data_IF_598626191149
#
_entry.id   IF_598626191149
#
_cell.length_a   1.000
_cell.length_b   1.000
_cell.length_c   1.000
_cell.angle_alpha   90.00
_cell.angle_beta   90.00
_cell.angle_gamma   90.00
#
_symmetry.space_group_name_H-M   'P 1'
#
loop_
_entity.id
_entity.type
_entity.pdbx_description
1 polymer ?
#
# COMPACT_ATOMS: atom_id res chain seq x y z
N UNK A 1 -0.15 9.36 29.48
CA UNK A 1 0.76 8.22 29.05
C UNK A 1 1.41 8.55 27.59
N UNK A 2 1.01 9.70 26.78
CA UNK A 2 1.67 10.16 25.55
C UNK A 2 2.24 11.42 25.25
N UNK A 3 2.66 11.36 26.13
CA UNK A 3 3.41 12.89 26.38
C UNK A 3 4.87 12.50 26.00
N UNK A 4 5.23 12.44 24.91
CA UNK A 4 6.68 12.28 24.34
C UNK A 4 7.60 12.66 25.12
N UNK A 5 8.88 12.01 25.68
CA UNK A 5 10.29 12.63 26.56
C UNK A 5 11.36 12.94 25.40
N UNK A 6 11.21 13.05 23.75
CA UNK A 6 12.33 12.69 22.95
C UNK A 6 13.02 14.34 22.92
N UNK A 7 14.17 14.55 23.55
CA UNK A 7 14.89 15.54 23.39
C UNK A 7 15.93 16.14 21.95
N UNK A 8 15.71 14.91 21.16
CA UNK A 8 16.40 15.24 19.60
C UNK A 8 14.86 14.99 18.02
N UNK A 9 15.27 15.51 17.33
CA UNK A 9 14.60 15.58 16.25
C UNK A 9 15.07 13.99 15.69
N UNK A 10 13.50 13.58 15.52
CA UNK A 10 13.64 11.76 15.26
C UNK A 10 13.07 12.13 13.61
N UNK A 11 13.93 11.50 12.73
CA UNK A 11 13.70 11.83 11.54
C UNK A 11 12.88 10.37 11.10
N UNK A 12 11.16 10.60 11.30
CA UNK A 12 10.55 9.67 10.64
C UNK A 12 10.31 10.35 9.28
N UNK A 13 9.93 9.19 8.63
CA UNK A 13 9.51 9.37 7.43
C UNK A 13 8.04 8.91 7.06
N UNK A 14 6.74 9.28 6.81
CA UNK A 14 5.68 8.94 6.68
C UNK A 14 5.62 7.82 5.41
N UNK A 15 5.21 6.82 5.51
CA UNK A 15 4.71 5.96 4.47
C UNK A 15 3.41 6.19 4.07
N UNK A 16 3.12 6.89 2.80
CA UNK A 16 2.17 7.11 2.65
C UNK A 16 1.80 5.90 1.65
N UNK A 17 0.40 5.40 1.63
CA UNK A 17 -0.16 4.18 1.38
C UNK A 17 -0.58 4.41 -0.09
N UNK A 18 0.08 4.62 -1.09
CA UNK A 18 -0.19 4.50 -2.26
C UNK A 18 0.14 3.36 -3.17
N UNK A 19 -0.78 3.39 -4.47
CA UNK A 19 -0.48 2.51 -5.14
C UNK A 19 -0.73 2.39 -7.02
N UNK A 20 -0.20 2.02 -7.85
CA UNK A 20 1.15 1.61 -7.64
C UNK A 20 2.42 2.78 -7.78
N UNK A 21 3.58 2.47 -7.69
CA UNK A 21 4.85 3.13 -7.35
C UNK A 21 4.72 3.53 -9.05
N UNK A 22 5.20 4.34 -8.85
CA UNK A 22 5.61 5.06 -10.68
C UNK A 22 7.16 5.91 -10.57
N UNK A 23 7.74 5.54 -11.40
CA UNK A 23 9.24 6.25 -12.02
C UNK A 23 8.75 7.18 -12.78
N UNK A 24 9.08 8.70 -12.72
CA UNK A 24 8.96 9.57 -13.85
C UNK A 24 9.70 10.33 -13.91
N UNK A 25 10.17 10.84 -14.60
CA UNK A 25 11.96 11.51 -15.72
C UNK A 25 11.81 11.90 -16.94
N UNK A 26 12.83 12.14 -17.01
CA UNK A 26 13.70 12.41 -18.40
C UNK A 26 14.57 11.12 -18.62
N UNK A 27 14.79 10.20 -19.52
CA UNK A 27 15.55 9.35 -20.06
C UNK A 27 16.51 10.09 -20.44
N UNK A 28 17.93 10.06 -19.74
CA UNK A 28 19.41 10.37 -20.13
C UNK A 28 19.99 10.06 -21.41
N UNK A 29 19.42 9.08 -21.81
CA UNK A 29 19.68 8.64 -23.15
C UNK A 29 19.71 9.19 -24.82
N UNK A 30 18.09 9.61 -24.30
CA UNK A 30 17.20 10.64 -25.78
C UNK A 30 16.87 11.67 -25.15
N UNK A 31 16.89 12.08 -24.39
CA UNK A 31 16.03 13.22 -23.01
C UNK A 31 14.60 13.46 -23.24
N UNK A 32 13.97 12.28 -23.82
CA UNK A 32 12.44 12.25 -23.89
C UNK A 32 12.30 11.90 -22.29
N UNK A 33 10.54 12.45 -21.83
CA UNK A 33 10.09 12.32 -20.47
C UNK A 33 9.41 11.04 -20.87
N UNK A 34 9.18 10.01 -20.00
CA UNK A 34 8.71 8.62 -19.41
C UNK A 34 8.22 8.56 -18.46
N UNK A 35 7.46 7.65 -17.86
CA UNK A 35 6.69 7.18 -16.71
C UNK A 35 6.91 5.11 -17.39
N UNK A 36 7.35 4.99 -15.90
CA UNK A 36 7.81 3.64 -15.89
C UNK A 36 7.51 2.97 -14.10
N UNK A 37 7.79 1.34 -14.70
CA UNK A 37 7.22 0.45 -13.00
C UNK A 37 9.25 0.46 -12.78
N UNK A 38 9.49 0.23 -11.40
CA UNK A 38 10.58 -0.34 -10.81
C UNK A 38 11.32 -1.30 -11.78
N UNK A 39 11.12 -1.94 -13.06
CA UNK A 39 11.78 -1.98 -13.84
C UNK A 39 12.72 -1.75 -14.31
N UNK A 40 12.41 -0.12 -14.40
CA UNK A 40 13.73 0.77 -15.11
C UNK A 40 14.85 0.74 -14.80
N UNK A 41 15.51 0.33 -13.55
CA UNK A 41 16.53 -0.41 -12.93
C UNK A 41 16.88 -1.77 -13.59
N UNK A 42 16.29 -2.20 -14.34
CA UNK A 42 16.50 -3.50 -15.46
C UNK A 42 17.75 -3.77 -16.40
N UNK A 43 18.39 -4.73 -16.47
CA UNK A 43 19.27 -4.21 -17.65
C UNK A 43 18.97 -3.68 -18.92
N UNK A 44 18.03 -4.21 -19.85
CA UNK A 44 16.62 -3.67 -20.74
C UNK A 44 15.35 -3.03 -19.89
N UNK A 45 16.07 -1.56 -19.38
CA UNK A 45 14.52 -0.89 -18.49
C UNK A 45 13.57 -0.78 -20.04
N UNK A 46 12.72 -0.94 -19.15
CA UNK A 46 11.50 -0.76 -20.06
C UNK A 46 10.64 0.53 -19.44
N UNK A 47 10.35 1.69 -20.76
CA UNK A 47 10.06 2.76 -20.52
C UNK A 47 9.38 3.27 -21.07
N UNK A 48 8.23 4.05 -20.69
CA UNK A 48 6.93 4.40 -21.14
C UNK A 48 6.89 5.90 -21.56
N UNK A 49 7.04 6.20 -22.85
CA UNK A 49 7.50 7.39 -23.48
C UNK A 49 6.31 8.05 -24.24
N UNK A 50 5.39 7.14 -24.55
CA UNK A 50 4.34 6.83 -25.40
C UNK A 50 3.05 5.95 -24.95
N UNK A 51 1.66 6.56 -25.05
CA UNK A 51 0.28 5.83 -24.55
C UNK A 51 0.48 4.42 -25.33
N UNK A 52 1.49 4.35 -26.65
CA UNK A 52 0.98 3.49 -27.46
C UNK A 52 2.10 1.88 -26.85
N UNK A 53 3.67 2.64 -26.28
CA UNK A 53 4.39 1.91 -25.44
C UNK A 53 3.52 0.87 -23.92
N UNK A 54 2.64 1.71 -23.67
CA UNK A 54 1.88 1.66 -22.96
C UNK A 54 0.89 0.19 -22.60
N UNK A 55 0.27 0.31 -23.81
CA UNK A 55 -0.45 -0.23 -24.44
C UNK A 55 -0.21 -1.95 -24.81
N UNK A 56 1.04 -1.39 -25.72
CA UNK A 56 1.96 -2.62 -26.08
C UNK A 56 2.27 -3.63 -24.83
N UNK A 57 2.69 -2.65 -23.31
CA UNK A 57 3.22 -3.59 -22.43
C UNK A 57 2.33 -5.06 -21.45
N UNK A 58 1.36 -4.59 -22.04
CA UNK A 58 0.33 -5.72 -21.75
C UNK A 58 -0.17 -5.50 -20.49
N UNK A 59 -0.22 -4.21 -19.75
CA UNK A 59 -0.58 -3.36 -19.09
C UNK A 59 -2.22 -3.87 -18.81
N UNK A 60 -3.33 -3.95 -17.81
CA UNK A 60 -4.75 -4.57 -18.21
C UNK A 60 -4.88 -3.81 -16.98
N UNK A 61 -6.36 -3.12 -17.46
CA UNK A 61 -7.68 -2.31 -16.85
C UNK A 61 -6.98 -1.40 -16.24
N UNK A 62 -7.38 -1.06 -15.26
CA UNK A 62 -6.74 0.34 -14.28
C UNK A 62 -5.85 1.00 -14.11
N UNK A 63 -5.01 0.08 -13.91
CA UNK A 63 -3.23 0.34 -14.22
C UNK A 63 -2.54 0.64 -15.80
N UNK A 64 -3.25 0.10 -16.82
CA UNK A 64 -3.18 0.97 -17.95
C UNK A 64 -3.69 2.72 -17.73
N UNK A 65 -4.49 2.60 -17.63
CA UNK A 65 -5.06 4.24 -17.89
C UNK A 65 -4.50 4.75 -16.08
N UNK A 66 -4.11 4.41 -15.40
CA UNK A 66 -3.42 5.30 -14.36
C UNK A 66 -1.96 5.50 -15.12
N UNK A 67 -1.26 4.65 -15.78
CA UNK A 67 -0.01 5.00 -16.75
C UNK A 67 -0.18 6.18 -17.73
N UNK A 68 -1.13 6.19 -18.41
CA UNK A 68 -1.39 6.89 -19.29
C UNK A 68 -1.53 8.41 -18.72
N UNK A 69 -2.77 8.78 -17.74
CA UNK A 69 -2.70 9.66 -16.92
C UNK A 69 -1.59 9.99 -16.69
N UNK A 70 -0.50 9.51 -15.79
CA UNK A 70 0.86 9.56 -15.13
C UNK A 70 1.39 10.23 -16.53
N UNK A 71 1.67 9.49 -17.21
CA UNK A 71 2.48 10.11 -18.80
C UNK A 71 1.80 11.42 -19.01
N UNK A 72 1.15 11.60 -19.40
CA UNK A 72 0.04 12.64 -19.56
C UNK A 72 0.57 14.27 -18.61
N UNK A 73 0.43 13.46 -17.72
CA UNK A 73 0.16 14.38 -16.66
C UNK A 73 1.40 15.21 -15.80
N UNK A 74 2.22 13.90 -15.48
CA UNK A 74 3.59 14.36 -15.29
C UNK A 74 4.85 14.83 -16.21
N UNK A 75 4.68 14.65 -17.18
CA UNK A 75 5.48 15.70 -18.24
C UNK A 75 5.18 16.98 -17.73
N UNK A 76 4.35 17.37 -17.26
CA UNK A 76 4.30 19.15 -16.88
C UNK A 76 4.88 19.45 -15.41
N UNK A 77 5.29 18.57 -15.23
CA UNK A 77 6.22 19.15 -13.67
C UNK A 77 7.78 19.33 -14.05
N UNK A 78 8.09 19.65 -14.99
CA UNK A 78 9.65 19.60 -15.16
C UNK A 78 10.54 18.66 -14.03
N UNK A 79 10.27 17.82 -14.11
CA UNK A 79 11.37 17.06 -13.17
C UNK A 79 12.70 16.73 -14.02
N UNK A 80 13.54 17.23 -13.05
CA UNK A 80 14.73 16.57 -13.32
C UNK A 80 15.63 15.30 -12.65
N UNK A 81 15.93 14.66 -13.69
CA UNK A 81 16.30 13.53 -13.24
C UNK A 81 15.00 12.32 -13.21
N UNK A 82 15.13 11.26 -12.54
CA UNK A 82 14.23 10.48 -12.13
C UNK A 82 13.60 10.47 -10.75
N UNK A 83 12.08 10.72 -10.27
CA UNK A 83 11.51 10.62 -9.14
C UNK A 83 10.78 9.44 -8.78
N UNK A 84 11.05 8.64 -7.64
CA UNK A 84 9.67 7.91 -7.70
C UNK A 84 9.16 8.33 -6.31
N UNK A 85 7.46 7.53 -6.80
CA UNK A 85 6.30 8.15 -5.90
C UNK A 85 5.63 7.23 -6.02
N UNK A 86 4.76 7.26 -4.73
CA UNK A 86 3.23 6.35 -5.03
C UNK A 86 2.14 6.94 -5.11
N UNK A 87 1.29 6.39 -6.13
CA UNK A 87 0.16 7.41 -6.55
C UNK A 87 -1.08 6.81 -5.51
N UNK A 88 -1.41 8.09 -5.38
CA UNK A 88 -2.89 8.23 -4.71
C UNK A 88 -3.86 8.25 -4.96
N UNK A 89 -3.95 8.71 -6.07
CA UNK A 89 -5.68 8.36 -6.45
C UNK A 89 -5.39 9.17 -8.63
N UNK A 90 -6.49 8.71 -9.17
CA UNK A 90 -6.90 9.06 -10.61
C UNK A 90 -8.24 9.57 -10.81
N UNK A 91 -9.00 8.86 -11.41
CA UNK A 91 -10.50 8.66 -11.32
C UNK A 91 -11.29 8.28 -10.27
N UNK A 92 -10.46 7.28 -9.37
CA UNK A 92 -10.88 6.88 -8.31
C UNK A 92 -11.22 7.57 -7.06
N UNK A 93 -11.65 8.75 -7.43
CA UNK A 93 -11.90 9.64 -6.32
C UNK A 93 -13.70 9.74 -6.23
N UNK A 94 -14.11 8.63 -4.72
CA UNK A 94 -15.47 8.91 -4.23
C UNK A 94 -15.69 9.93 -3.38
N UNK A 95 -16.84 10.33 -3.38
CA UNK A 95 -17.48 11.06 -1.97
C UNK A 95 -18.33 10.46 -1.36
N UNK A 96 -17.87 10.27 0.18
CA UNK A 96 -18.80 10.12 1.16
C UNK A 96 -18.86 10.94 2.28
N UNK A 97 -20.15 10.19 2.83
CA UNK A 97 -20.46 11.60 4.32
C UNK A 97 -20.10 10.90 5.39
N UNK A 98 -18.93 11.21 6.19
CA UNK A 98 -18.45 10.79 7.86
C UNK A 98 -18.82 11.59 8.64
N UNK A 99 -19.70 11.54 9.83
CA UNK A 99 -20.47 12.28 10.87
C UNK A 99 -20.61 13.92 10.60
N UNK A 100 -21.85 13.78 9.15
CA UNK A 100 -22.22 14.91 8.42
C UNK A 100 -21.43 16.17 8.05
N UNK A 101 -20.14 15.13 7.67
CA UNK A 101 -19.24 16.39 6.93
C UNK A 101 -19.04 15.16 5.71
N UNK A 102 -18.39 16.26 4.77
CA UNK A 102 -18.58 15.39 3.28
C UNK A 102 -16.85 15.05 2.75
N UNK A 103 -16.79 14.48 2.49
CA UNK A 103 -15.09 13.84 2.32
C UNK A 103 -15.38 13.51 0.48
N UNK A 104 -14.01 13.69 0.17
CA UNK A 104 -13.68 12.96 -0.98
C UNK A 104 -12.91 11.95 -0.53
N UNK A 105 -13.31 10.86 -0.85
CA UNK A 105 -12.17 9.48 -0.47
C UNK A 105 -11.91 8.61 -1.67
N UNK A 106 -10.73 8.35 -1.17
CA UNK A 106 -9.63 6.88 -2.22
C UNK A 106 -9.02 6.33 -1.29
N UNK A 107 -8.83 5.10 -2.05
CA UNK A 107 -8.32 3.83 -1.52
C UNK A 107 -7.13 3.16 -2.37
N UNK A 108 -6.20 3.64 -2.67
CA UNK A 108 -4.76 3.77 -3.75
C UNK A 108 -4.40 2.44 -3.68
N UNK A 109 -4.44 1.62 -2.29
CA UNK A 109 -3.88 0.47 -1.85
C UNK A 109 -5.01 0.08 -0.27
N UNK A 110 -4.55 0.15 0.54
CA UNK A 110 -5.10 -0.24 1.92
C UNK A 110 -5.59 0.23 2.88
N UNK A 111 -5.15 1.40 3.13
CA UNK A 111 -5.93 2.62 3.73
C UNK A 111 -6.93 3.57 2.61
N UNK A 112 -8.36 3.57 3.49
CA UNK A 112 -8.97 4.80 3.16
C UNK A 112 -8.39 6.12 3.11
N UNK A 113 -8.25 6.61 2.51
CA UNK A 113 -7.90 8.47 2.79
C UNK A 113 -9.19 9.36 2.75
N UNK A 114 -9.57 10.02 3.29
CA UNK A 114 -11.08 10.84 3.48
C UNK A 114 -10.13 12.55 3.70
N UNK A 115 -10.75 13.31 3.15
CA UNK A 115 -10.36 14.71 2.55
C UNK A 115 -11.42 15.80 2.85
N UNK A 116 -12.30 16.67 3.76
CA UNK A 116 -12.93 17.33 3.55
C UNK A 116 -13.15 18.05 2.69
N UNK A 117 -14.26 17.94 1.62
CA UNK A 117 -14.67 18.72 0.12
C UNK A 117 -14.46 19.78 0.34
N UNK A 118 -14.85 20.69 1.58
CA UNK A 118 -14.73 21.87 1.71
C UNK A 118 -13.31 22.81 1.95
N UNK A 119 -12.12 21.85 2.56
CA UNK A 119 -11.03 22.44 3.07
C UNK A 119 -10.47 22.51 1.34
N UNK A 120 -8.91 23.45 1.72
CA UNK A 120 -8.15 23.81 0.67
C UNK A 120 -7.59 22.88 -0.21
N UNK A 121 -7.43 21.22 0.75
CA UNK A 121 -6.68 20.29 0.27
C UNK A 121 -7.74 19.77 -0.78
N UNK A 122 -8.79 19.11 -0.41
CA UNK A 122 -10.17 18.97 -1.02
C UNK A 122 -10.28 19.69 -2.22
N UNK A 123 -10.49 20.78 -2.19
CA UNK A 123 -10.52 21.81 -3.44
C UNK A 123 -9.46 21.58 -4.32
N UNK A 124 -8.52 21.48 -4.14
CA UNK A 124 -7.02 20.87 -4.88
C UNK A 124 -7.21 19.65 -5.71
N UNK A 125 -7.82 18.87 -4.58
CA UNK A 125 -7.42 17.21 -5.47
C UNK A 125 -9.02 17.24 -5.62
N UNK A 126 -9.83 17.63 -5.83
CA UNK A 126 -11.12 17.84 -6.66
C UNK A 126 -10.92 18.37 -8.19
N UNK A 127 -9.66 19.05 -8.61
CA UNK A 127 -9.12 19.45 -9.44
C UNK A 127 -8.50 19.08 -10.19
N UNK A 128 -7.77 18.01 -9.57
CA UNK A 128 -6.94 17.38 -10.15
C UNK A 128 -7.16 16.21 -10.87
N UNK A 129 -6.56 15.89 -11.89
CA UNK A 129 -6.74 14.27 -12.31
C UNK A 129 -5.81 13.51 -11.87
N UNK A 130 -4.64 13.55 -11.28
CA UNK A 130 -4.02 12.61 -10.67
C UNK A 130 -3.73 12.99 -9.00
N UNK A 131 -3.09 12.18 -8.38
CA UNK A 131 -2.43 12.24 -6.80
C UNK A 131 -1.25 11.31 -6.82
N UNK A 132 0.47 12.12 -6.47
CA UNK A 132 1.00 11.54 -5.95
C UNK A 132 1.87 12.13 -4.81
N UNK A 133 2.38 10.93 -4.04
CA UNK A 133 3.56 11.27 -3.54
C UNK A 133 4.99 11.00 -3.55
N UNK A 134 5.60 11.53 -3.72
CA UNK A 134 7.57 11.84 -4.04
C UNK A 134 8.02 11.29 -3.25
N UNK A 135 8.92 9.83 -3.40
CA UNK A 135 9.89 9.86 -1.97
C UNK A 135 10.96 9.30 -1.91
N UNK A 136 11.10 9.40 -3.53
CA UNK A 136 12.36 9.04 -3.63
C UNK A 136 13.37 9.45 -4.65
N UNK A 137 14.84 10.27 -4.83
CA UNK A 137 15.18 10.90 -5.96
C UNK A 137 16.41 10.20 -6.47
N UNK A 138 16.47 9.46 -8.04
CA UNK A 138 17.40 9.10 -8.65
C UNK A 138 18.14 10.03 -9.51
N UNK A 139 19.39 9.86 -9.29
CA UNK A 139 20.60 10.95 -10.00
C UNK A 139 21.59 10.02 -10.50
N UNK A 140 21.95 10.52 -11.76
CA UNK A 140 23.24 10.03 -12.55
C UNK A 140 22.93 9.61 -13.82
N UNK A 141 24.21 9.70 -14.49
CA UNK A 141 23.89 9.54 -16.28
C UNK A 141 23.44 9.12 -16.71
N UNK A 142 23.49 7.67 -16.22
CA UNK A 142 22.61 6.40 -16.49
C UNK A 142 21.75 5.64 -15.63
N UNK A 143 20.39 4.89 -16.27
CA UNK A 143 19.77 4.86 -15.04
C UNK A 143 19.87 3.85 -14.37
N UNK A 144 20.79 2.79 -14.82
CA UNK A 144 21.13 1.56 -14.27
C UNK A 144 22.23 1.85 -13.01
N UNK A 145 23.41 2.95 -13.03
CA UNK A 145 23.42 3.56 -12.17
C UNK A 145 23.42 4.44 -11.48
N UNK A 146 22.40 5.07 -11.36
CA UNK A 146 21.48 5.93 -10.58
C UNK A 146 21.47 6.04 -9.21
N UNK A 147 21.97 6.50 -8.36
CA UNK A 147 22.13 6.99 -6.68
C UNK A 147 20.58 7.43 -6.11
N UNK A 148 19.91 6.53 -5.78
CA UNK A 148 18.96 6.89 -4.90
C UNK A 148 18.89 8.05 -3.31
N UNK A 149 18.41 8.85 -3.27
CA UNK A 149 17.93 9.67 -2.15
C UNK A 149 16.51 10.18 -1.73
N UNK A 150 16.63 9.48 -0.56
CA UNK A 150 15.09 9.80 -0.05
C UNK A 150 15.27 11.32 0.47
N UNK A 151 13.76 11.65 0.75
CA UNK A 151 13.40 12.72 0.97
C UNK A 151 13.33 13.72 -0.57
N UNK A 152 12.37 13.61 -1.45
CA UNK A 152 12.32 14.47 -2.40
C UNK A 152 11.75 15.63 -2.12
N UNK A 153 12.46 17.04 -2.96
CA UNK A 153 11.99 18.41 -2.75
C UNK A 153 11.58 18.88 -3.46
N UNK A 154 9.98 18.72 -3.81
CA UNK A 154 9.03 18.56 -4.67
C UNK A 154 9.02 20.35 -5.13
N UNK A 155 9.86 21.48 -4.48
CA UNK A 155 9.53 22.73 -4.48
C UNK A 155 9.95 23.42 -5.76
N UNK A 156 10.83 22.66 -6.66
CA UNK A 156 11.05 23.26 -7.93
C UNK A 156 10.27 22.46 -8.94
N UNK A 157 9.61 22.03 -8.84
CA UNK A 157 8.33 20.89 -9.17
C UNK A 157 7.59 22.27 -10.10
N UNK A 158 6.75 22.05 -11.12
CA UNK A 158 6.43 23.09 -12.04
C UNK A 158 4.73 22.87 -11.12
N UNK A 159 3.92 24.20 -10.88
CA UNK A 159 3.05 23.56 -9.80
C UNK A 159 1.54 23.98 -10.95
N UNK A 160 0.72 22.34 -11.04
CA UNK A 160 -0.06 22.08 -12.73
C UNK A 160 -1.38 22.27 -11.48
N UNK A 161 -1.97 22.39 -11.81
CA UNK A 161 -3.87 22.54 -11.33
C UNK A 161 -4.31 21.18 -11.09
N UNK A 162 -3.99 20.22 -12.33
CA UNK A 162 -4.59 19.07 -12.52
C UNK A 162 -3.53 18.26 -12.30
N UNK A 163 -2.17 18.49 -11.33
CA UNK A 163 -1.65 17.24 -10.32
C UNK A 163 -1.52 17.79 -9.30
N UNK A 164 -1.97 17.16 -8.39
CA UNK A 164 -1.79 17.18 -6.79
C UNK A 164 -0.55 16.14 -6.41
N UNK A 165 0.37 16.93 -5.66
CA UNK A 165 1.51 16.40 -5.09
C UNK A 165 1.64 16.31 -4.18
N UNK A 166 2.32 15.49 -3.66
CA UNK A 166 3.35 15.97 -1.77
C UNK A 166 4.77 15.42 -2.09
N UNK A 167 5.22 15.86 -0.96
CA UNK A 167 6.29 15.01 -0.16
C UNK A 167 6.68 13.93 0.36
N UNK A 168 7.02 12.81 0.86
CA UNK A 168 7.03 12.52 1.90
C UNK A 168 8.10 12.92 3.22
N UNK A 169 8.18 14.28 3.00
CA UNK A 169 9.11 14.15 4.24
C UNK A 169 8.00 14.63 5.20
N UNK A 170 8.58 14.03 6.59
CA UNK A 170 7.87 14.79 7.74
C UNK A 170 8.14 15.72 7.87
N UNK A 171 6.39 16.73 8.25
CA UNK A 171 7.06 17.99 9.23
C UNK A 171 6.86 17.98 10.13
N UNK A 172 8.32 17.93 11.02
CA UNK A 172 8.20 17.59 12.42
C UNK A 172 7.07 18.26 13.08
N UNK A 173 5.90 17.89 13.29
CA UNK A 173 4.64 18.46 14.23
C UNK A 173 4.88 17.74 16.16
N UNK A 174 5.95 17.61 16.11
CA UNK A 174 6.10 16.74 17.78
C UNK A 174 5.99 17.85 18.58
N UNK A 175 5.36 17.97 19.86
CA UNK A 175 4.85 18.71 20.30
C UNK A 175 3.30 19.77 20.07
N UNK A 176 3.23 19.76 18.76
CA UNK A 176 2.06 20.76 18.13
C UNK A 176 1.07 20.18 18.07
N UNK A 177 0.89 18.50 17.32
CA UNK A 177 -0.18 17.81 16.96
C UNK A 177 -0.13 17.40 18.01
N UNK A 178 -1.36 17.51 19.45
CA UNK A 178 -1.80 17.18 20.50
C UNK A 178 -3.17 16.24 20.54
N UNK A 179 -3.63 14.98 20.77
CA UNK A 179 -4.90 14.86 20.97
C UNK A 179 -5.70 16.04 22.14
N UNK A 180 -6.68 16.02 21.62
CA UNK A 180 -7.73 16.50 22.62
C UNK A 180 -7.80 16.06 23.27
N UNK A 181 -8.31 16.46 24.96
CA UNK A 181 -8.96 15.87 25.61
C UNK A 181 -9.89 14.39 25.60
N UNK A 182 -10.59 14.51 24.83
CA UNK A 182 -12.10 13.68 24.40
C UNK A 182 -10.99 12.80 23.55
N UNK A 183 -10.51 13.06 22.46
CA UNK A 183 -9.73 12.35 21.41
C UNK A 183 -8.32 11.16 22.63
N UNK A 184 -7.82 11.92 23.59
CA UNK A 184 -7.13 11.21 24.52
C UNK A 184 -7.84 10.17 25.01
N UNK A 185 -9.10 10.62 25.82
CA UNK A 185 -9.51 9.70 26.60
C UNK A 185 -10.62 8.36 25.50
N UNK A 186 -10.62 8.65 24.68
CA UNK A 186 -11.32 7.55 23.64
C UNK A 186 -9.72 6.75 23.11
N UNK A 187 -9.00 7.06 23.42
CA UNK A 187 -7.73 6.34 22.71
C UNK A 187 -7.56 5.48 23.74
N UNK A 188 -7.51 6.05 24.71
CA UNK A 188 -7.34 5.47 26.41
C UNK A 188 -8.04 4.04 26.35
N UNK A 189 -9.19 4.61 26.30
CA UNK A 189 -10.26 3.56 26.48
C UNK A 189 -10.18 2.79 25.54
N UNK A 190 -9.86 2.41 24.07
CA UNK A 190 -9.37 1.61 22.96
C UNK A 190 -8.52 0.96 23.47
N UNK A 191 -7.02 1.65 23.89
CA UNK A 191 -6.18 0.50 24.74
C UNK A 191 -6.32 0.20 25.85
N UNK A 192 -6.87 0.32 26.87
CA UNK A 192 -7.68 -0.31 28.03
C UNK A 192 -8.44 -1.57 27.27
N UNK A 193 -9.37 -1.23 26.48
CA UNK A 193 -10.20 -2.87 26.08
C UNK A 193 -9.18 -3.52 25.21
N UNK A 194 -8.06 -2.96 24.21
CA UNK A 194 -7.18 -4.19 23.67
C UNK A 194 -6.26 -4.65 24.91
N UNK A 195 -5.91 -3.79 25.72
CA UNK A 195 -5.41 -4.48 27.09
C UNK A 195 -6.37 -6.04 27.89
N UNK A 196 -7.05 -5.95 27.71
CA UNK A 196 -8.50 -6.38 28.63
C UNK A 196 -9.08 -7.51 27.53
N UNK A 197 -8.71 -7.34 26.46
CA UNK A 197 -8.86 -8.24 24.88
C UNK A 197 -7.55 -9.38 24.97
N UNK A 198 -6.40 -8.90 25.03
CA UNK A 198 -4.99 -9.56 25.33
C UNK A 198 -4.96 -10.47 26.60
N UNK A 199 -5.49 -10.04 27.42
CA UNK A 199 -5.16 -11.10 28.73
C UNK A 199 -5.97 -11.98 28.77
N UNK A 200 -6.94 -12.17 27.76
CA UNK A 200 -7.97 -13.51 27.70
C UNK A 200 -7.46 -14.11 26.37
N UNK A 201 -5.96 -13.92 26.01
CA UNK A 201 -5.34 -14.82 25.13
C UNK A 201 -4.85 -15.95 25.89
N UNK A 202 -4.97 -16.67 25.56
CA UNK A 202 -4.22 -18.19 25.96
C UNK A 202 -2.76 -18.21 25.16
N UNK A 203 -1.71 -17.71 26.03
CA UNK A 203 -0.11 -17.59 25.52
C UNK A 203 0.74 -18.87 24.65
N UNK A 204 -0.04 -20.01 25.21
CA UNK A 204 0.39 -21.44 24.89
C UNK A 204 -0.20 -21.33 23.04
N UNK A 205 -1.89 -20.99 23.11
CA UNK A 205 -2.34 -21.68 21.67
C UNK A 205 -2.33 -20.12 20.88
N UNK A 206 -1.67 -18.93 21.21
CA UNK A 206 -1.44 -17.89 20.59
C UNK A 206 0.39 -18.38 19.90
N UNK A 207 1.21 -18.52 20.59
CA UNK A 207 2.29 -19.36 20.38
C UNK A 207 2.24 -20.14 19.37
N UNK A 208 1.55 -21.23 19.75
CA UNK A 208 1.35 -22.79 18.66
C UNK A 208 0.95 -21.76 17.11
N UNK A 209 -0.35 -20.99 17.47
CA UNK A 209 -0.71 -20.60 16.28
C UNK A 209 0.47 -19.43 15.12
N UNK A 210 1.49 -18.47 16.04
CA UNK A 210 2.57 -17.92 15.05
C UNK A 210 3.57 -19.08 14.51
N UNK A 211 3.65 -20.10 15.40
CA UNK A 211 4.63 -21.01 14.70
C UNK A 211 3.75 -21.78 13.52
N UNK A 212 2.94 -21.79 13.52
CA UNK A 212 2.22 -22.25 12.28
C UNK A 212 1.97 -21.27 11.16
N UNK A 213 1.77 -20.03 11.17
CA UNK A 213 2.08 -18.73 10.70
C UNK A 213 3.59 -18.88 10.21
N UNK A 214 4.58 -19.09 10.94
CA UNK A 214 6.29 -18.69 10.80
C UNK A 214 6.44 -19.90 9.80
N UNK A 215 5.54 -21.14 9.61
CA UNK A 215 6.07 -22.25 8.98
C UNK A 215 5.46 -22.32 7.41
N UNK A 216 4.38 -21.45 6.95
CA UNK A 216 3.87 -20.55 5.94
C UNK A 216 4.70 -19.78 4.95
N UNK A 217 5.90 -20.90 4.40
CA UNK A 217 6.88 -20.05 3.48
C UNK A 217 7.06 -20.83 1.89
N UNK A 218 7.78 -20.22 1.03
CA UNK A 218 7.75 -20.08 -0.13
C UNK A 218 6.33 -20.14 -1.05
N UNK A 219 5.91 -21.55 -1.01
CA UNK A 219 4.47 -21.49 -2.20
C UNK A 219 3.66 -21.28 -0.89
N UNK A 220 3.67 -21.63 0.09
CA UNK A 220 2.89 -21.48 1.38
C UNK A 220 2.32 -20.21 1.63
N UNK A 221 3.11 -19.34 1.69
CA UNK A 221 3.17 -18.32 1.88
C UNK A 221 1.79 -17.19 1.70
N UNK A 222 1.12 -17.19 0.49
CA UNK A 222 0.01 -16.77 0.13
C UNK A 222 -0.99 -17.41 1.08
N UNK A 223 -1.22 -18.44 2.21
CA UNK A 223 -2.03 -19.23 2.36
C UNK A 223 -2.17 -18.68 4.07
N UNK A 224 -1.09 -17.67 4.94
CA UNK A 224 -1.17 -16.95 5.81
C UNK A 224 -2.46 -16.32 5.88
N UNK A 225 -2.31 -15.89 7.41
CA UNK A 225 -3.72 -15.02 7.72
C UNK A 225 -3.29 -13.97 7.21
N UNK A 226 -1.83 -13.21 7.61
CA UNK A 226 -1.24 -12.11 7.03
C UNK A 226 -2.09 -11.80 5.94
N UNK A 227 -1.65 -12.38 4.81
CA UNK A 227 -2.20 -12.26 3.18
C UNK A 227 -3.99 -12.56 3.51
N UNK A 228 -4.71 -13.24 4.09
CA UNK A 228 -6.03 -13.53 4.27
C UNK A 228 -6.28 -11.66 4.41
N UNK A 229 -5.87 -11.73 5.84
CA UNK A 229 -6.75 -10.39 5.89
C UNK A 229 -6.12 -9.05 5.12
N UNK A 230 -5.03 -8.95 4.64
CA UNK A 230 -4.36 -7.86 3.39
C UNK A 230 -5.91 -8.18 2.40
N UNK A 231 -6.09 -9.56 1.72
CA UNK A 231 -7.00 -9.95 0.97
C UNK A 231 -8.39 -9.26 0.81
N UNK A 232 -8.94 -8.81 2.38
CA UNK A 232 -10.27 -8.54 3.26
C UNK A 232 -10.00 -6.88 2.77
N UNK A 233 -9.01 -6.40 3.35
CA UNK A 233 -8.78 -4.78 3.39
C UNK A 233 -8.44 -4.41 1.97
N UNK A 234 -7.66 -4.89 0.86
CA UNK A 234 -7.94 -4.98 -0.38
C UNK A 234 -9.20 -4.60 -0.88
N UNK A 235 -10.39 -5.33 -0.65
CA UNK A 235 -11.47 -5.46 -0.80
C UNK A 235 -12.18 -4.33 -0.53
N UNK A 236 -11.94 -3.15 0.55
CA UNK A 236 -12.69 -2.90 1.24
C UNK A 236 -13.69 -3.67 2.56
N UNK A 237 -13.43 -4.71 2.68
CA UNK A 237 -14.20 -5.56 3.36
C UNK A 237 -13.83 -5.11 5.09
N UNK A 238 -14.94 -4.97 5.84
CA UNK A 238 -14.72 -4.17 7.35
C UNK A 238 -15.10 -5.57 7.72
N UNK A 239 -14.33 -5.94 9.09
CA UNK A 239 -14.70 -7.37 9.60
C UNK A 239 -15.33 -6.62 10.72
N UNK A 240 -16.68 -7.11 10.36
CA UNK A 240 -17.87 -6.83 11.56
C UNK A 240 -18.00 -7.71 12.35
N UNK A 241 -17.98 -9.08 11.92
CA UNK A 241 -17.82 -10.34 12.78
C UNK A 241 -16.46 -11.18 12.95
N UNK A 242 -15.63 -10.82 14.01
CA UNK A 242 -14.72 -11.78 14.27
C UNK A 242 -14.70 -13.34 14.32
N UNK A 243 -15.82 -13.79 14.42
CA UNK A 243 -15.73 -15.02 14.40
C UNK A 243 -16.03 -16.01 13.44
N UNK A 244 -17.36 -15.10 12.24
CA UNK A 244 -17.04 -15.36 11.26
C UNK A 244 -15.61 -15.37 10.11
N UNK A 245 -14.98 -14.01 10.66
CA UNK A 245 -13.43 -14.01 9.82
C UNK A 245 -12.60 -15.02 10.30
N UNK A 246 -12.91 -15.23 11.48
CA UNK A 246 -11.96 -17.01 12.18
C UNK A 246 -12.24 -17.92 11.36
N UNK A 247 -13.62 -18.51 11.02
CA UNK A 247 -14.10 -19.37 10.50
C UNK A 247 -13.80 -19.40 9.17
N UNK A 248 -13.76 -18.52 8.25
CA UNK A 248 -13.55 -17.99 6.56
C UNK A 248 -11.84 -18.47 6.40
N UNK A 249 -10.92 -18.82 7.74
CA UNK A 249 -9.60 -18.96 7.89
C UNK A 249 -8.91 -20.09 7.05
N UNK A 250 -9.77 -21.45 7.73
CA UNK A 250 -9.60 -22.36 6.99
C UNK A 250 -9.89 -22.65 5.77
N UNK A 251 -10.92 -21.95 4.51
CA UNK A 251 -11.48 -22.02 3.76
C UNK A 251 -10.25 -21.27 2.74
N UNK A 252 -9.99 -20.36 2.97
CA UNK A 252 -8.68 -19.50 2.21
C UNK A 252 -7.35 -20.51 2.18
N UNK A 253 -6.76 -20.39 3.47
CA UNK A 253 -6.17 -22.10 3.36
C UNK A 253 -6.18 -23.01 2.54
N UNK A 254 -7.11 -23.68 2.26
CA UNK A 254 -7.54 -24.71 1.53
C UNK A 254 -7.67 -23.98 -0.07
N UNK A 255 -8.49 -23.37 -0.29
CA UNK A 255 -7.98 -22.26 -1.63
C UNK A 255 -7.12 -22.37 -2.10
N UNK A 256 -5.81 -21.78 -1.20
CA UNK A 256 -4.46 -21.40 -1.77
C UNK A 256 -3.43 -22.24 -1.90
N UNK A 257 -3.82 -23.46 -0.78
CA UNK A 257 -3.02 -24.80 -1.32
C UNK A 257 -3.89 -25.73 -2.62
N UNK A 258 -5.12 -26.02 -2.83
CA UNK A 258 -5.83 -26.36 -4.04
C UNK A 258 -4.80 -25.70 -5.40
N UNK A 259 -4.45 -24.22 -5.39
CA UNK A 259 -3.64 -23.66 -6.59
C UNK A 259 -2.83 -24.61 -6.93
N UNK A 260 -2.07 -25.20 -5.74
CA UNK A 260 -0.63 -25.77 -5.70
C UNK A 260 -0.77 -27.36 -6.04
N UNK A 261 -2.04 -27.57 -5.80
CA UNK A 261 -2.22 -29.03 -6.35
C UNK A 261 -2.51 -29.24 -7.62
N UNK A 262 -3.43 -28.31 -8.17
CA UNK A 262 -3.84 -28.04 -9.47
C UNK A 262 -2.31 -27.69 -10.75
N UNK A 263 -1.80 -27.13 -10.00
CA UNK A 263 -0.29 -26.63 -11.06
C UNK A 263 0.87 -28.22 -10.50
N UNK A 264 0.93 -29.09 -9.75
CA UNK A 264 1.72 -29.67 -9.70
C UNK A 264 1.16 -30.70 -10.73
N UNK A 265 2.63 -31.16 -11.46
CA UNK A 265 2.92 -31.65 -12.75
C UNK A 265 2.54 -33.30 -12.73
N UNK A 266 3.24 -33.80 -11.34
CA UNK A 266 3.18 -35.10 -11.17
C UNK A 266 2.24 -35.69 -10.44
N UNK A 267 2.15 -37.15 -10.03
CA UNK A 267 1.30 -37.80 -9.16
C UNK A 267 1.70 -37.25 -7.95
N UNK A 268 2.86 -37.88 -7.45
CA UNK A 268 3.63 -37.27 -6.29
C UNK A 268 3.65 -36.36 -5.32
N UNK A 269 3.79 -35.06 -6.74
CA UNK A 269 3.49 -33.73 -6.26
C UNK A 269 2.34 -33.43 -5.54
N UNK A 270 1.12 -33.54 -6.48
CA UNK A 270 -0.37 -33.54 -6.21
C UNK A 270 -0.68 -34.29 -4.52
N UNK A 271 -0.28 -35.37 -4.43
CA UNK A 271 -0.11 -36.08 -3.61
C UNK A 271 -0.01 -35.44 -1.84
N UNK A 272 1.50 -34.89 -2.16
CA UNK A 272 2.08 -33.87 -1.22
C UNK A 272 1.39 -32.92 -0.69
N UNK A 273 0.51 -32.03 -2.00
CA UNK A 273 0.09 -31.04 -1.31
C UNK A 273 -1.34 -31.36 -1.30
N UNK A 274 -1.93 -32.37 -1.20
CA UNK A 274 -2.85 -33.01 -0.66
C UNK A 274 -3.24 -32.88 0.86
N UNK A 275 -1.65 -33.78 1.11
CA UNK A 275 -1.36 -33.89 2.46
C UNK A 275 -1.12 -32.68 3.20
N UNK A 276 -0.74 -31.65 2.70
CA UNK A 276 -0.27 -30.45 3.22
C UNK A 276 -1.50 -29.90 3.91
N UNK A 277 -2.42 -29.49 2.41
CA UNK A 277 -3.87 -29.09 2.36
C UNK A 277 -4.74 -29.73 3.35
N UNK A 278 -4.48 -30.88 3.43
CA UNK A 278 -5.54 -31.41 5.30
C UNK A 278 -4.63 -31.20 6.41
N UNK A 279 -3.27 -31.22 6.74
CA UNK A 279 -2.60 -31.13 7.59
C UNK A 279 -2.85 -29.63 8.06
N UNK A 280 -2.76 -27.95 7.12
CA UNK A 280 -2.92 -26.93 7.29
C UNK A 280 -4.07 -26.81 7.66
N UNK A 281 -5.22 -26.86 6.97
CA UNK A 281 -6.77 -26.66 7.17
C UNK A 281 -7.00 -27.28 8.48
N UNK A 282 -6.49 -28.64 8.84
CA UNK A 282 -7.12 -28.90 10.44
C UNK A 282 -6.12 -28.44 11.37
N UNK A 283 -4.99 -28.15 11.46
CA UNK A 283 -4.27 -27.27 12.39
C UNK A 283 -4.76 -26.07 12.54
N UNK A 284 -5.63 -24.76 11.76
CA UNK A 284 -6.00 -23.53 11.32
C UNK A 284 -7.15 -24.11 12.15
N UNK A 285 -7.87 -24.74 11.50
CA UNK A 285 -9.13 -25.08 12.38
C UNK A 285 -9.15 -25.01 14.01
N UNK A 286 -8.27 -25.69 14.34
CA UNK A 286 -8.49 -26.02 15.83
C UNK A 286 -7.87 -24.95 16.38
N UNK A 287 -8.12 -23.49 15.84
CA UNK A 287 -7.45 -22.14 16.23
C UNK A 287 -8.87 -21.22 16.14
N UNK A 288 -9.64 -22.08 15.51
CA UNK A 288 -10.72 -21.04 15.39
C UNK A 288 -11.56 -20.48 15.84
N UNK A 289 -11.73 -21.32 17.72
CA UNK A 289 -12.15 -20.47 18.74
C UNK A 289 -10.88 -20.39 19.87
N UNK A 290 -10.11 -20.12 19.31
CA UNK A 290 -8.96 -19.65 20.47
C UNK A 290 -9.13 -18.53 21.49
#
# INVERSE_FOLDING_TARGET
>A
MLAGASRSSINMTVKWDGAPAIFAGVDPSDDKFFVAKKSVFNIKPLLYKTEKEINDAGLSGSLNSKFKVALKEFSKLGIDGVLQGDLMFTDDLESDTIDGVKYHTFQPNTIVYAVPVDSDIGKKINKAKIGIVWHTTYTGSELQSMKASFGVNISGLSKSSSVWMDDATYKDTSGKSTFTGAETEKITGILSQVGKTFHRINAGKLKSFLALQESMTGNLAGASLKTYNNSKVRAGEKISNPNAHARGYPQWVQQHIQKQIDSAKSPAGKKKYENTQKEYVRAVSSHSNN
#
